data_IF_054860550533
#
_entry.id   IF_054860550533
#
_cell.length_a   1.000
_cell.length_b   1.000
_cell.length_c   1.000
_cell.angle_alpha   90.00
_cell.angle_beta   90.00
_cell.angle_gamma   90.00
#
_symmetry.space_group_name_H-M   'P 1'
#
loop_
_entity.id
_entity.type
_entity.pdbx_description
1 polymer ?
#
# COMPACT_ATOMS: atom_id res chain seq x y z
N UNK A 1 14.45 -2.91 -15.83
CA UNK A 1 14.87 -2.24 -14.18
C UNK A 1 13.55 -2.52 -13.44
N UNK A 2 13.65 -2.89 -12.16
CA UNK A 2 11.97 -2.78 -11.51
C UNK A 2 10.82 -1.74 -11.31
N UNK A 3 9.74 -1.42 -10.87
CA UNK A 3 9.13 -0.75 -10.70
C UNK A 3 9.15 0.35 -9.23
N UNK A 4 9.13 1.44 -8.99
CA UNK A 4 9.19 2.54 -8.53
C UNK A 4 7.84 2.40 -8.13
N UNK A 5 7.28 2.17 -7.05
CA UNK A 5 5.41 2.18 -6.66
C UNK A 5 5.17 3.47 -5.77
N UNK A 6 5.01 4.50 -5.22
CA UNK A 6 4.63 5.45 -4.66
C UNK A 6 3.37 4.76 -3.68
N UNK A 7 2.44 4.36 -2.71
CA UNK A 7 1.46 4.05 -2.30
C UNK A 7 1.42 5.67 -1.58
N UNK A 8 0.20 6.32 -1.81
CA UNK A 8 0.13 7.30 -1.18
C UNK A 8 -1.49 7.61 -0.49
N UNK A 9 -1.35 8.57 0.19
CA UNK A 9 -3.06 9.32 0.59
C UNK A 9 -3.21 10.36 0.92
N UNK A 10 -4.36 10.71 0.22
CA UNK A 10 -4.99 12.46 0.76
C UNK A 10 -4.66 12.57 2.68
N UNK A 11 -5.12 11.86 3.55
CA UNK A 11 -5.25 11.88 4.50
C UNK A 11 -5.13 10.40 5.73
N UNK A 12 -4.20 10.48 6.99
CA UNK A 12 -4.27 9.76 7.41
C UNK A 12 -5.10 8.33 7.58
N UNK A 13 -4.91 7.58 8.45
CA UNK A 13 -6.54 6.71 8.56
C UNK A 13 -6.65 5.73 7.35
N UNK A 14 -6.18 6.12 6.22
CA UNK A 14 -7.01 5.27 5.02
C UNK A 14 -6.83 3.74 5.41
N UNK A 15 -5.28 3.26 5.35
CA UNK A 15 -4.74 1.79 5.82
C UNK A 15 -3.67 1.60 4.79
N UNK A 16 -2.88 3.43 4.29
CA UNK A 16 -2.17 3.26 3.25
C UNK A 16 -0.98 1.94 3.63
N UNK A 17 -0.67 2.36 4.02
CA UNK A 17 0.84 1.13 5.28
C UNK A 17 0.44 -0.31 5.48
N UNK A 18 -0.89 -0.47 5.66
CA UNK A 18 -1.41 -1.87 5.56
C UNK A 18 -1.44 -2.66 4.08
N UNK A 19 -1.70 -1.38 3.32
CA UNK A 19 -1.77 -1.65 2.19
C UNK A 19 -0.36 -2.52 1.66
N UNK A 20 0.18 -1.15 1.65
CA UNK A 20 1.59 -1.67 1.04
C UNK A 20 2.30 -2.54 1.93
N UNK A 21 2.12 -3.66 2.86
CA UNK A 21 2.57 -4.64 3.11
C UNK A 21 2.14 -5.48 3.27
N UNK A 22 0.41 -5.66 2.90
CA UNK A 22 0.16 -6.42 2.14
C UNK A 22 0.23 -7.08 0.51
N UNK A 23 0.17 -5.60 -0.02
CA UNK A 23 0.50 -5.92 -1.67
C UNK A 23 2.11 -6.11 -1.93
N UNK A 24 3.12 -5.85 -0.67
CA UNK A 24 4.36 -6.56 -1.18
C UNK A 24 4.43 -7.52 -0.51
N UNK A 25 3.82 -7.92 0.35
CA UNK A 25 3.91 -9.30 0.86
C UNK A 25 3.67 -10.64 -0.27
N UNK A 26 2.26 -10.22 -0.92
CA UNK A 26 1.52 -10.75 -2.28
C UNK A 26 2.45 -10.67 -3.41
N UNK A 27 3.17 -9.72 -3.96
CA UNK A 27 4.14 -9.87 -4.72
C UNK A 27 5.14 -10.54 -4.27
N UNK A 28 5.51 -10.68 -3.40
CA UNK A 28 7.16 -11.56 -3.17
C UNK A 28 6.52 -13.01 -2.78
N UNK A 29 5.45 -13.39 -1.96
CA UNK A 29 4.64 -14.71 -2.29
C UNK A 29 4.93 -14.85 -4.35
N UNK A 30 4.42 -14.33 -4.69
CA UNK A 30 4.73 -14.98 -6.23
C UNK A 30 5.70 -14.90 -6.63
N UNK A 31 6.81 -15.15 -5.97
CA UNK A 31 8.50 -14.79 -6.70
C UNK A 31 9.31 -13.87 -6.89
N UNK A 32 8.60 -12.30 -7.11
CA UNK A 32 9.30 -11.30 -7.22
C UNK A 32 9.93 -10.06 -5.88
N UNK A 33 11.39 -10.20 -6.31
CA UNK A 33 12.23 -9.78 -5.35
C UNK A 33 11.60 -8.44 -4.82
N UNK A 34 11.24 -7.91 -3.64
CA UNK A 34 10.16 -6.85 -3.20
C UNK A 34 10.87 -6.08 -2.23
N UNK A 35 11.15 -4.78 -2.28
CA UNK A 35 11.55 -4.26 -1.41
C UNK A 35 10.17 -2.94 -0.95
N UNK A 36 9.76 -3.19 0.13
CA UNK A 36 9.44 -2.14 0.99
C UNK A 36 9.86 -0.83 1.54
N UNK A 37 9.53 0.21 1.22
CA UNK A 37 10.83 1.69 1.97
C UNK A 37 9.48 2.19 2.37
N UNK A 38 9.64 2.44 3.87
CA UNK A 38 8.71 3.75 4.38
C UNK A 38 9.54 4.74 4.45
N UNK A 39 8.79 5.78 3.92
CA UNK A 39 9.11 7.29 4.32
C UNK A 39 7.91 8.24 4.58
N UNK A 40 7.10 7.52 5.91
CA UNK A 40 6.23 8.12 6.88
C UNK A 40 7.22 8.55 8.16
N UNK A 41 8.16 9.61 8.02
CA UNK A 41 9.12 9.87 8.74
C UNK A 41 8.45 9.91 10.22
N UNK A 42 8.94 9.90 11.08
CA UNK A 42 8.90 10.44 12.62
C UNK A 42 7.29 9.26 13.37
N UNK A 43 6.65 8.85 12.15
CA UNK A 43 5.68 7.91 12.48
C UNK A 43 6.00 6.37 12.46
N UNK A 44 6.85 5.93 11.56
CA UNK A 44 7.27 4.49 11.52
C UNK A 44 6.34 3.84 11.85
N UNK A 45 5.12 3.73 11.12
CA UNK A 45 4.06 2.70 11.10
C UNK A 45 4.68 0.90 10.52
N UNK A 46 5.57 1.12 9.44
CA UNK A 46 5.51 -0.45 8.69
C UNK A 46 6.20 -0.95 9.55
N UNK A 47 7.44 -0.83 9.91
CA UNK A 47 8.06 -1.85 11.11
C UNK A 47 7.32 -2.94 11.99
N UNK A 48 6.10 -1.68 12.48
CA UNK A 48 5.17 -2.30 13.66
C UNK A 48 4.42 -3.73 12.55
N UNK A 49 3.65 -2.95 11.61
CA UNK A 49 2.68 -3.35 10.63
C UNK A 49 3.97 -4.98 9.90
N UNK A 50 4.61 -5.03 9.59
CA UNK A 50 6.03 -6.29 9.47
C UNK A 50 6.42 -6.78 10.93
N UNK A 51 6.21 -6.26 12.06
CA UNK A 51 6.94 -6.94 13.29
C UNK A 51 8.54 -6.78 13.42
N UNK A 52 9.20 -5.75 11.94
CA UNK A 52 10.13 -5.86 12.50
C UNK A 52 11.36 -4.74 12.84
N UNK A 53 10.55 -3.70 13.73
CA UNK A 53 11.05 -3.09 14.59
C UNK A 53 12.31 -3.29 15.77
N UNK A 54 12.77 -4.76 15.68
CA UNK A 54 13.51 -4.79 16.68
C UNK A 54 14.88 -5.42 16.14
N UNK A 55 14.78 -5.34 14.78
CA UNK A 55 15.67 -5.57 13.16
C UNK A 55 16.44 -4.26 12.89
N UNK A 56 15.98 -3.07 13.46
CA UNK A 56 16.68 -1.66 12.88
C UNK A 56 17.76 -1.77 13.02
N UNK A 57 18.85 -0.76 12.43
CA UNK A 57 20.12 -0.23 12.72
C UNK A 57 20.56 0.68 12.12
N UNK A 58 19.96 1.16 10.51
CA UNK A 58 20.04 1.71 10.08
C UNK A 58 18.76 2.41 9.61
N UNK A 59 18.68 3.56 8.68
CA UNK A 59 17.45 4.18 7.86
C UNK A 59 17.78 4.32 6.27
N UNK A 60 16.53 4.49 5.67
CA UNK A 60 16.64 5.43 4.37
C UNK A 60 17.32 6.39 4.27
N UNK A 61 17.51 7.36 4.95
CA UNK A 61 18.65 8.53 5.20
C UNK A 61 20.25 8.77 5.46
N UNK A 62 20.01 7.13 6.25
CA UNK A 62 21.58 6.88 6.82
C UNK A 62 22.05 6.41 5.00
N UNK A 63 21.36 5.55 4.38
CA UNK A 63 22.01 5.57 3.01
C UNK A 63 21.40 6.70 2.47
N UNK A 64 20.57 7.26 2.38
CA UNK A 64 21.03 8.92 1.16
C UNK A 64 22.02 9.95 2.03
N UNK A 65 22.42 9.59 3.15
CA UNK A 65 23.82 10.67 3.61
C UNK A 65 24.75 10.03 3.57
N UNK A 66 25.08 8.51 2.52
CA UNK A 66 26.34 7.81 2.96
C UNK A 66 26.91 7.28 4.27
N UNK A 67 25.91 7.26 5.62
CA UNK A 67 26.50 7.04 6.66
C UNK A 67 26.52 4.88 6.59
N UNK A 68 25.74 4.36 5.49
CA UNK A 68 26.23 3.04 5.78
C UNK A 68 25.41 2.64 4.18
N UNK A 69 26.15 1.87 3.51
CA UNK A 69 25.38 1.03 2.25
C UNK A 69 23.94 0.23 2.45
N UNK A 70 23.36 0.38 1.37
CA UNK A 70 22.08 0.36 1.00
C UNK A 70 22.02 -1.59 1.78
N UNK A 71 22.48 -2.11 1.65
CA UNK A 71 22.80 -3.96 2.44
C UNK A 71 23.02 -3.73 3.76
N UNK A 72 23.27 -2.92 4.49
CA UNK A 72 22.95 -2.81 5.93
C UNK A 72 21.66 -2.16 6.26
N UNK A 73 21.26 -1.20 5.62
CA UNK A 73 19.90 -1.18 5.94
C UNK A 73 18.55 -1.93 5.51
N UNK A 74 18.75 -2.63 4.48
CA UNK A 74 17.65 -3.48 4.10
C UNK A 74 17.36 -4.71 5.32
N UNK A 75 16.24 -4.77 5.43
CA UNK A 75 16.09 -5.76 6.85
C UNK A 75 15.29 -6.76 5.60
N UNK A 76 15.42 -7.77 5.71
CA UNK A 76 15.17 -9.55 5.00
C UNK A 76 13.97 -9.92 6.13
N UNK A 77 12.65 -9.81 5.27
CA UNK A 77 11.62 -10.33 6.56
C UNK A 77 11.52 -12.34 6.53
N UNK A 78 11.89 -12.30 7.45
CA UNK A 78 12.37 -14.16 7.58
C UNK A 78 10.63 -15.01 7.44
N UNK A 79 9.87 -14.39 7.04
CA UNK A 79 8.23 -15.36 6.42
C UNK A 79 8.26 -15.07 5.47
N UNK A 80 8.80 -13.89 4.69
CA UNK A 80 8.11 -14.04 3.09
C UNK A 80 9.23 -13.72 2.30
N UNK A 81 10.21 -14.43 1.68
CA UNK A 81 11.76 -15.42 1.64
C UNK A 81 12.64 -13.95 0.45
N UNK A 82 11.74 -13.13 0.11
CA UNK A 82 11.70 -12.68 -1.33
C UNK A 82 11.44 -11.04 -0.88
N UNK A 83 10.62 -10.53 0.17
CA UNK A 83 10.55 -9.36 1.03
C UNK A 83 11.41 -9.12 1.71
N UNK A 84 11.94 -7.73 1.09
CA UNK A 84 12.68 -6.61 2.24
C UNK A 84 12.14 -5.00 2.46
N UNK A 85 12.74 -4.94 3.82
CA UNK A 85 12.40 -3.57 4.40
C UNK A 85 13.00 -2.98 4.42
N UNK A 86 12.95 -1.15 4.50
CA UNK A 86 14.18 -0.24 4.17
C UNK A 86 13.01 1.14 5.49
N UNK A 87 13.24 0.64 6.66
CA UNK A 87 12.57 1.92 7.63
C UNK A 87 12.53 3.49 7.27
N UNK A 88 11.47 3.96 7.32
CA UNK A 88 11.86 5.88 7.29
C UNK A 88 12.69 6.38 8.84
N UNK A 89 13.47 7.38 8.83
CA UNK A 89 14.33 8.06 10.20
C UNK A 89 13.05 8.08 11.11
N UNK A 90 13.38 8.22 12.53
CA UNK A 90 12.21 8.85 13.53
C UNK A 90 12.48 10.30 13.81
N UNK A 91 13.08 10.51 13.52
CA UNK A 91 13.46 12.15 13.85
C UNK A 91 14.17 12.55 11.81
N UNK A 92 14.03 13.75 11.50
CA UNK A 92 14.33 14.20 10.06
C UNK A 92 14.63 15.55 10.65
N UNK A 93 15.98 16.21 9.98
CA UNK A 93 16.16 17.25 9.68
C UNK A 93 16.49 17.34 8.14
N UNK A 94 15.28 17.73 7.52
CA UNK A 94 15.09 17.75 5.70
C UNK A 94 16.50 18.70 5.29
N UNK A 95 16.56 20.03 5.89
CA UNK A 95 17.39 20.87 5.60
C UNK A 95 18.97 20.83 4.72
N UNK A 96 19.08 18.97 4.89
CA UNK A 96 20.60 18.85 4.33
C UNK A 96 20.53 17.93 2.69
N UNK A 97 19.46 17.46 2.88
CA UNK A 97 19.11 16.13 1.73
C UNK A 97 19.06 16.94 0.85
N UNK A 98 19.47 16.73 -0.56
CA UNK A 98 19.75 17.11 -1.28
C UNK A 98 18.97 15.57 -2.66
N UNK A 99 18.33 16.59 -3.09
CA UNK A 99 17.02 15.99 -4.19
C UNK A 99 18.19 14.31 -5.06
N UNK A 100 19.36 15.12 -5.66
CA UNK A 100 19.75 14.02 -6.49
C UNK A 100 20.44 12.75 -5.80
N UNK A 101 20.59 12.56 -4.46
CA UNK A 101 20.75 11.91 -3.31
C UNK A 101 19.68 11.12 -3.49
N UNK A 102 18.76 11.27 -3.23
CA UNK A 102 17.20 10.79 -2.90
C UNK A 102 16.62 9.91 -4.16
N UNK A 103 16.57 10.64 -5.89
CA UNK A 103 17.20 10.16 -6.62
C UNK A 103 17.77 9.15 -6.96
N UNK A 104 19.23 8.68 -6.70
CA UNK A 104 20.30 7.97 -6.61
C UNK A 104 19.69 6.56 -6.12
N UNK A 105 19.18 6.87 -4.80
CA UNK A 105 18.73 5.48 -4.19
C UNK A 105 17.27 5.04 -4.77
N UNK A 106 16.99 5.53 -5.45
CA UNK A 106 15.38 5.02 -6.27
C UNK A 106 15.79 4.50 -7.28
N UNK A 107 16.80 4.78 -7.97
CA UNK A 107 17.64 4.29 -8.68
C UNK A 107 18.78 3.24 -8.74
N UNK A 108 19.74 2.76 -7.22
CA UNK A 108 19.97 1.73 -6.71
C UNK A 108 18.63 0.46 -6.31
N UNK A 109 17.65 1.10 -6.23
CA UNK A 109 16.73 -0.02 -5.65
C UNK A 109 16.12 -0.54 -6.85
N UNK A 110 15.59 0.39 -7.89
CA UNK A 110 14.86 -0.26 -9.14
C UNK A 110 16.07 -1.10 -9.52
N UNK A 111 17.21 -1.19 -10.05
CA UNK A 111 18.69 -1.96 -10.53
C UNK A 111 18.55 -3.57 -9.48
N UNK A 112 17.76 -3.57 -8.41
CA UNK A 112 17.99 -4.53 -7.72
C UNK A 112 16.75 -5.32 -7.28
N UNK A 113 15.24 -4.39 -7.27
CA UNK A 113 14.52 -5.19 -6.91
C UNK A 113 13.19 -5.22 -8.38
N UNK A 114 12.69 -6.36 -8.14
CA UNK A 114 10.98 -6.45 -9.08
C UNK A 114 10.34 -5.42 -9.27
N UNK A 115 10.20 -5.20 -7.25
CA UNK A 115 9.19 -3.58 -7.60
C UNK A 115 9.81 -3.23 -6.07
N UNK A 116 9.03 -2.01 -5.84
CA UNK A 116 9.84 -1.33 -4.54
C UNK A 116 8.51 -0.63 -4.41
N UNK A 117 8.06 -0.72 -3.01
CA UNK A 117 6.72 0.13 -2.90
C UNK A 117 7.22 0.93 -1.71
N UNK A 118 6.74 2.63 -2.02
CA UNK A 118 7.13 3.66 -1.12
C UNK A 118 6.20 3.71 -0.26
N UNK A 119 6.11 3.61 1.41
CA UNK A 119 4.71 4.21 1.96
C UNK A 119 4.82 5.29 2.72
N UNK A 120 4.42 6.19 1.36
CA UNK A 120 4.52 7.59 1.50
C UNK A 120 3.61 8.11 2.48
N UNK A 121 4.27 9.60 3.60
CA UNK A 121 3.50 9.89 4.68
C UNK A 121 1.80 10.34 4.63
N UNK A 122 0.93 10.63 5.29
CA UNK A 122 -0.18 11.01 4.69
C UNK A 122 0.01 12.89 4.38
N UNK A 123 -0.92 12.69 3.70
CA UNK A 123 -0.75 14.31 2.74
C UNK A 123 0.07 14.30 1.71
N UNK A 124 0.66 15.80 1.69
CA UNK A 124 1.40 16.16 0.40
C UNK A 124 2.14 16.84 0.64
N UNK A 125 2.87 16.98 1.93
CA UNK A 125 3.64 17.70 2.22
C UNK A 125 5.23 17.02 2.00
N UNK A 126 6.44 17.92 2.79
CA UNK A 126 8.01 17.13 1.90
C UNK A 126 8.31 15.85 2.03
N UNK A 127 8.25 15.03 2.88
CA UNK A 127 8.14 13.75 2.83
C UNK A 127 7.25 13.25 1.94
N UNK A 128 6.32 13.24 1.44
CA UNK A 128 5.75 12.79 0.23
C UNK A 128 6.48 13.16 -1.09
N UNK A 129 6.90 14.59 -0.98
CA UNK A 129 7.51 14.92 -2.59
C UNK A 129 8.64 14.07 -2.46
N UNK A 130 9.44 13.34 -1.76
CA UNK A 130 10.51 12.53 -1.61
C UNK A 130 10.28 11.15 -1.82
N UNK A 131 9.07 10.97 -1.24
CA UNK A 131 8.43 9.44 -1.92
C UNK A 131 7.96 9.17 -3.35
N UNK A 132 7.64 10.34 -4.09
CA UNK A 132 7.34 10.38 -5.20
C UNK A 132 8.25 11.09 -5.91
N UNK A 133 9.76 11.20 -5.92
CA UNK A 133 10.38 11.91 -6.64
C UNK A 133 11.04 10.70 -7.51
N UNK A 134 11.31 9.41 -7.56
CA UNK A 134 11.54 8.77 -8.10
C UNK A 134 11.10 7.38 -9.01
N UNK A 135 9.25 7.48 -8.79
CA UNK A 135 8.25 6.55 -9.01
C UNK A 135 7.73 6.52 -10.31
N UNK A 136 8.08 5.53 -10.65
CA UNK A 136 7.29 5.04 -12.05
C UNK A 136 5.66 5.51 -12.14
N UNK A 137 4.86 5.08 -10.92
CA UNK A 137 3.41 5.19 -11.05
C UNK A 137 3.71 4.97 -9.09
N UNK A 138 2.15 5.29 -8.78
CA UNK A 138 1.56 5.55 -8.10
C UNK A 138 -0.08 4.48 -7.75
N UNK A 139 0.38 4.29 -6.46
CA UNK A 139 -1.47 3.58 -5.77
C UNK A 139 -1.53 4.73 -4.74
N UNK A 140 -3.11 4.96 -5.40
CA UNK A 140 -3.64 6.06 -4.28
C UNK A 140 -4.36 5.46 -3.38
N UNK A 141 -4.40 5.58 -1.97
CA UNK A 141 -4.96 4.77 -0.97
C UNK A 141 -6.13 5.48 -0.67
N UNK A 142 -7.54 5.10 -0.83
CA UNK A 142 -8.46 6.04 -0.17
C UNK A 142 -9.74 5.46 0.66
N UNK A 143 -10.70 6.00 0.82
CA UNK A 143 -11.87 4.91 1.44
C UNK A 143 -13.34 5.76 0.79
N UNK A 144 -14.58 5.31 0.80
CA UNK A 144 -15.34 5.66 0.03
C UNK A 144 -16.50 6.59 0.71
N UNK A 145 -16.00 7.90 1.37
CA UNK A 145 -15.60 9.13 2.01
C UNK A 145 -15.70 10.16 1.25
N UNK A 146 -16.67 11.35 1.25
CA UNK A 146 -16.50 12.20 0.24
C UNK A 146 -15.23 13.24 0.73
N UNK A 147 -14.88 13.56 1.96
CA UNK A 147 -13.67 13.70 2.25
C UNK A 147 -11.71 13.53 1.98
N UNK A 148 -12.43 11.79 1.87
CA UNK A 148 -10.98 11.03 1.97
C UNK A 148 -10.85 11.23 0.25
N UNK A 149 -12.15 11.26 -0.45
CA UNK A 149 -12.11 11.30 -1.80
C UNK A 149 -11.33 13.01 -2.46
N UNK A 150 -11.72 14.15 -2.02
CA UNK A 150 -11.48 15.16 -2.09
C UNK A 150 -9.85 15.19 -1.49
N UNK A 151 -9.35 14.43 -0.71
CA UNK A 151 -7.73 14.42 -0.27
C UNK A 151 -7.33 13.83 -1.35
N UNK A 152 -7.50 13.18 -1.63
CA UNK A 152 -7.40 11.49 -2.77
C UNK A 152 -6.57 12.34 -4.18
N UNK A 153 -7.84 12.84 -4.82
CA UNK A 153 -8.07 13.58 -5.88
C UNK A 153 -6.94 15.04 -6.08
N UNK A 154 -6.54 15.77 -4.61
CA UNK A 154 -5.35 16.90 -4.36
C UNK A 154 -4.35 16.11 -4.88
N UNK A 155 -3.77 14.79 -4.01
CA UNK A 155 -2.38 13.92 -4.08
C UNK A 155 -2.45 13.58 -5.35
N UNK A 156 -3.31 12.78 -6.23
CA UNK A 156 -3.29 12.55 -7.51
C UNK A 156 -2.62 13.77 -8.52
N UNK A 157 -3.77 14.81 -7.83
CA UNK A 157 -3.04 16.57 -8.68
C UNK A 157 -1.31 16.56 -8.60
N UNK A 158 -0.96 16.61 -7.42
CA UNK A 158 0.13 16.71 -7.22
C UNK A 158 1.29 15.63 -7.60
N UNK A 159 0.98 14.16 -7.70
CA UNK A 159 1.65 13.28 -8.10
C UNK A 159 2.05 13.57 -9.46
N UNK A 160 0.90 13.95 -10.69
CA UNK A 160 0.72 13.93 -11.88
C UNK A 160 1.69 15.61 -12.13
N UNK A 161 1.65 16.47 -11.36
CA UNK A 161 2.46 17.64 -11.60
C UNK A 161 4.20 17.23 -11.37
N UNK A 162 4.46 16.22 -10.49
CA UNK A 162 5.41 15.72 -10.73
C UNK A 162 6.20 14.66 -11.47
N UNK A 163 5.22 14.45 -12.71
CA UNK A 163 5.22 13.55 -13.72
C UNK A 163 5.13 12.01 -13.83
N UNK A 164 4.41 11.79 -12.14
CA UNK A 164 3.67 10.45 -12.27
C UNK A 164 1.92 10.20 -12.78
N UNK A 165 2.27 10.00 -14.08
CA UNK A 165 0.94 10.05 -14.77
C UNK A 165 0.60 8.71 -14.71
N UNK A 166 0.72 7.30 -14.25
CA UNK A 166 0.16 6.10 -14.09
C UNK A 166 -0.42 5.92 -12.78
N UNK A 167 -1.41 6.71 -12.48
CA UNK A 167 -2.06 6.58 -10.89
C UNK A 167 -3.15 5.71 -10.55
N UNK A 168 -3.27 4.73 -9.88
CA UNK A 168 -4.47 4.02 -9.66
C UNK A 168 -5.31 3.95 -8.52
N UNK A 169 -6.17 3.46 -8.16
CA UNK A 169 -7.07 3.82 -6.84
C UNK A 169 -7.20 2.29 -6.55
N UNK A 170 -6.63 2.05 -5.22
CA UNK A 170 -7.05 1.06 -4.36
C UNK A 170 -8.33 1.48 -3.54
N UNK A 171 -9.14 1.55 -3.27
CA UNK A 171 -10.80 1.30 -2.68
C UNK A 171 -10.61 0.95 -1.42
N UNK A 172 -10.34 1.49 -0.10
CA UNK A 172 -10.33 0.53 1.11
C UNK A 172 -11.23 0.32 2.26
N UNK A 173 -11.37 -0.17 3.22
CA UNK A 173 -12.76 -0.07 4.07
C UNK A 173 -14.21 -0.33 3.45
N UNK A 174 -14.22 -0.92 2.52
CA UNK A 174 -15.48 -0.89 1.75
C UNK A 174 -16.40 -1.83 2.41
N UNK A 175 -17.93 -1.26 2.84
CA UNK A 175 -18.53 -2.08 3.43
C UNK A 175 -20.02 -1.74 3.06
N UNK A 176 -19.98 -3.16 2.20
CA UNK A 176 -21.32 -3.01 1.25
C UNK A 176 -22.56 -3.32 1.98
N UNK A 177 -23.12 -3.29 3.44
CA UNK A 177 -24.18 -2.82 4.13
C UNK A 177 -24.28 -1.35 4.56
N UNK A 178 -23.24 -1.00 4.40
CA UNK A 178 -23.19 0.95 4.66
C UNK A 178 -23.24 1.14 2.97
N UNK A 179 -23.32 0.57 2.19
CA UNK A 179 -23.41 1.27 0.74
C UNK A 179 -25.09 1.30 -0.04
N UNK A 180 -25.52 0.29 0.57
CA UNK A 180 -26.80 -0.47 0.39
C UNK A 180 -28.27 0.63 1.12
N UNK A 181 -27.44 0.90 2.41
CA UNK A 181 -28.38 2.18 3.21
C UNK A 181 -27.54 3.24 2.53
N UNK A 182 -26.95 3.92 1.90
CA UNK A 182 -26.30 4.57 1.75
C UNK A 182 -25.64 5.82 2.33
N UNK A 183 -25.02 5.07 3.47
CA UNK A 183 -24.61 5.83 4.39
C UNK A 183 -23.11 5.87 4.10
N UNK A 184 -22.47 4.65 2.89
CA UNK A 184 -21.61 4.67 2.41
C UNK A 184 -21.33 5.41 0.81
N UNK A 185 -20.18 6.07 0.27
CA UNK A 185 -20.42 6.41 -1.12
C UNK A 185 -20.37 4.94 -1.78
N UNK A 186 -20.91 5.05 -3.29
CA UNK A 186 -21.06 3.12 -3.98
C UNK A 186 -19.21 3.95 -4.81
N UNK A 187 -19.78 2.55 -5.62
CA UNK A 187 -17.80 2.33 -6.72
C UNK A 187 -17.94 3.26 -7.60
N UNK A 188 -18.88 3.51 -8.04
CA UNK A 188 -19.33 4.26 -9.35
C UNK A 188 -18.83 5.53 -9.29
N UNK A 189 -19.42 6.34 -7.71
CA UNK A 189 -19.48 7.75 -7.84
C UNK A 189 -18.01 7.58 -7.08
N UNK A 190 -17.23 6.69 -6.55
CA UNK A 190 -15.83 7.36 -5.95
C UNK A 190 -15.06 7.59 -7.29
N UNK A 191 -15.09 6.02 -8.21
CA UNK A 191 -14.48 6.37 -9.03
C UNK A 191 -14.04 7.60 -10.47
N UNK A 192 -15.87 7.90 -10.66
CA UNK A 192 -16.30 9.55 -11.42
C UNK A 192 -15.49 10.51 -10.46
N UNK A 193 -14.81 10.38 -9.04
CA UNK A 193 -14.72 11.68 -8.39
C UNK A 193 -13.40 11.55 -8.28
N UNK A 194 -12.50 10.80 -8.56
CA UNK A 194 -10.99 10.28 -8.78
C UNK A 194 -10.71 10.74 -10.08
N UNK A 195 -11.17 10.47 -11.27
CA UNK A 195 -10.84 9.96 -12.73
C UNK A 195 -9.78 8.86 -12.79
N UNK A 196 -9.35 8.22 -12.22
CA UNK A 196 -8.07 7.41 -12.30
C UNK A 196 -8.81 5.45 -11.81
N UNK A 197 -7.91 4.40 -12.43
CA UNK A 197 -8.23 3.33 -12.69
C UNK A 197 -8.58 2.60 -11.45
N UNK A 198 -9.27 1.79 -11.13
CA UNK A 198 -9.32 1.31 -10.03
C UNK A 198 -8.71 -0.07 -10.28
N UNK A 199 -7.13 0.17 -9.36
CA UNK A 199 -6.50 -1.19 -8.99
C UNK A 199 -7.36 -2.66 -8.58
N UNK A 200 -7.90 -1.77 -7.06
CA UNK A 200 -8.83 -2.49 -6.17
C UNK A 200 -9.25 -2.19 -5.53
N UNK A 201 -10.39 -2.98 -4.68
CA UNK A 201 -11.07 -3.23 -3.61
C UNK A 201 -11.49 -3.90 -2.57
N UNK A 202 -10.83 -3.61 -1.20
CA UNK A 202 -10.39 -4.21 0.08
C UNK A 202 -11.42 -3.67 0.82
N UNK A 203 -12.28 -4.79 1.20
CA UNK A 203 -13.40 -4.82 1.99
C UNK A 203 -12.60 -4.71 3.50
N UNK A 204 -13.76 -4.20 4.61
CA UNK A 204 -13.18 -4.18 5.74
C UNK A 204 -13.81 -5.49 6.53
N UNK A 205 -12.49 -5.56 6.92
CA UNK A 205 -12.46 -7.13 7.24
C UNK A 205 -11.51 -7.24 8.92
N UNK A 206 -12.16 -7.59 9.86
CA UNK A 206 -11.88 -7.94 11.12
C UNK A 206 -10.59 -9.25 10.82
N UNK A 207 -10.33 -9.94 9.85
CA UNK A 207 -8.77 -10.77 9.76
C UNK A 207 -7.91 -9.66 9.50
N UNK A 208 -8.16 -8.73 9.14
CA UNK A 208 -6.56 -7.58 9.11
C UNK A 208 -6.61 -7.00 10.62
N UNK A 209 -7.22 -7.11 11.48
CA UNK A 209 -6.92 -7.14 13.06
C UNK A 209 -6.47 -8.50 13.80
N UNK A 210 -7.13 -9.80 13.11
CA UNK A 210 -6.19 -10.63 14.04
C UNK A 210 -5.15 -10.85 13.49
N UNK A 211 -4.95 -10.89 12.23
CA UNK A 211 -3.19 -11.15 11.43
C UNK A 211 -2.72 -10.04 12.40
N UNK A 212 -2.85 -8.81 12.73
CA UNK A 212 -2.05 -7.75 12.56
C UNK A 212 -1.44 -8.07 14.53
N UNK A 213 -2.74 -8.62 15.28
CA UNK A 213 -2.66 -9.01 16.60
C UNK A 213 -1.95 -10.54 16.57
N UNK A 214 -1.40 -10.97 15.43
CA UNK A 214 -0.49 -12.65 15.24
C UNK A 214 0.77 -12.11 14.90
N UNK A 215 0.86 -10.94 14.69
CA UNK A 215 2.53 -9.95 13.63
C UNK A 215 2.50 -10.99 12.36
N UNK A 216 1.22 -10.98 11.52
CA UNK A 216 1.38 -11.99 10.40
C UNK A 216 0.54 -10.52 9.68
N UNK A 217 0.65 -11.11 8.26
CA UNK A 217 0.23 -10.20 7.22
C UNK A 217 -1.10 -10.84 6.50
N UNK A 218 -2.46 -10.49 6.24
CA UNK A 218 -3.93 -10.69 6.13
C UNK A 218 -3.49 -11.56 4.89
N UNK A 219 -2.62 -11.31 3.92
CA UNK A 219 -2.73 -11.78 2.60
C UNK A 219 -2.17 -13.74 3.19
N UNK A 220 -1.42 -13.73 4.53
CA UNK A 220 -1.31 -15.46 4.59
C UNK A 220 -2.65 -15.84 5.64
N UNK A 221 -3.74 -15.26 5.56
CA UNK A 221 -4.64 -15.29 6.20
C UNK A 221 -5.97 -16.59 5.36
N UNK A 222 -6.05 -17.47 5.22
CA UNK A 222 -6.72 -18.59 4.64
C UNK A 222 -8.47 -17.87 4.43
N UNK A 223 -8.82 -17.49 5.56
CA UNK A 223 -10.17 -16.78 5.09
C UNK A 223 -10.29 -15.27 5.42
N UNK A 224 -9.26 -14.50 4.85
CA UNK A 224 -9.62 -13.35 4.75
C UNK A 224 -9.90 -12.74 3.41
N UNK A 225 -11.09 -12.15 3.34
CA UNK A 225 -11.58 -11.28 2.15
C UNK A 225 -10.39 -9.99 1.50
N UNK A 226 -9.87 -9.65 2.68
CA UNK A 226 -9.28 -8.38 2.51
C UNK A 226 -8.03 -9.28 1.79
N UNK A 227 -7.02 -10.58 2.38
CA UNK A 227 -6.23 -10.88 2.09
C UNK A 227 -6.08 -11.23 0.50
N UNK A 228 -7.36 -12.17 -0.23
CA UNK A 228 -7.51 -12.43 -1.11
C UNK A 228 -7.81 -11.01 -2.17
N UNK A 229 -8.21 -9.93 -1.99
CA UNK A 229 -8.30 -8.57 -2.63
C UNK A 229 -6.59 -8.00 -2.70
N UNK A 230 -5.79 -7.97 -1.47
CA UNK A 230 -4.78 -7.78 -1.89
C UNK A 230 -3.83 -8.78 -3.09
N UNK A 231 -3.80 -10.36 -2.63
CA UNK A 231 -3.57 -11.05 -3.94
C UNK A 231 -3.73 -10.36 -5.26
N UNK A 232 -4.96 -10.38 -5.35
CA UNK A 232 -6.04 -9.72 -6.72
C UNK A 232 -5.24 -8.62 -7.40
N UNK A 233 -5.23 -7.56 -6.38
CA UNK A 233 -3.96 -6.46 -7.01
C UNK A 233 -2.92 -7.13 -7.12
N UNK A 234 -1.93 -7.70 -6.13
CA UNK A 234 -0.86 -8.46 -6.92
C UNK A 234 -0.08 -8.62 -8.08
N UNK A 235 -1.35 -9.41 -8.40
CA UNK A 235 -1.63 -10.18 -9.51
C UNK A 235 -1.94 -9.13 -10.56
N UNK A 236 -3.23 -7.85 -10.53
CA UNK A 236 -3.43 -7.07 -11.39
C UNK A 236 -1.74 -5.69 -11.79
N UNK A 237 -0.66 -5.69 -11.03
CA UNK A 237 -0.20 -5.40 -10.93
C UNK A 237 1.17 -5.68 -12.08
N UNK A 238 1.05 -7.15 -11.29
CA UNK A 238 2.26 -8.18 -12.19
C UNK A 238 1.25 -8.21 -13.68
N UNK A 239 0.14 -7.54 -14.20
CA UNK A 239 -0.20 -7.31 -15.56
C UNK A 239 -2.14 -8.42 -16.07
N UNK A 240 -1.82 -9.20 -14.84
CA UNK A 240 -2.81 -10.50 -15.16
C UNK A 240 -4.15 -9.58 -15.32
N UNK A 241 -4.90 -10.13 -16.07
CA UNK A 241 -6.35 -10.14 -16.02
C UNK A 241 -6.96 -11.01 -14.79
N UNK A 242 -7.55 -9.67 -13.93
CA UNK A 242 -7.96 -10.48 -12.54
C UNK A 242 -9.52 -9.89 -12.24
N UNK A 243 -10.73 -9.89 -12.35
CA UNK A 243 -12.02 -9.33 -12.46
C UNK A 243 -11.80 -8.39 -10.65
N UNK A 244 -12.22 -7.49 -10.56
CA UNK A 244 -12.46 -6.83 -9.34
C UNK A 244 -13.50 -7.79 -8.38
N UNK A 245 -13.06 -7.65 -7.53
CA UNK A 245 -14.17 -8.93 -6.23
C UNK A 245 -15.12 -7.71 -6.00
N UNK A 246 -16.34 -8.50 -6.12
CA UNK A 246 -17.59 -8.02 -5.85
C UNK A 246 -17.91 -8.33 -4.38
N UNK A 247 -18.52 -7.49 -3.81
CA UNK A 247 -19.00 -7.56 -2.38
C UNK A 247 -20.62 -7.80 -2.26
N UNK A 248 -21.30 -8.53 -2.94
CA UNK A 248 -22.58 -8.95 -2.78
C UNK A 248 -23.15 -9.66 -1.66
N UNK A 249 -23.27 -8.93 -0.40
CA UNK A 249 -23.81 -10.34 0.91
C UNK A 249 -24.91 -10.63 0.23
N UNK A 250 -25.69 -10.22 -0.40
CA UNK A 250 -27.06 -11.18 -1.31
C UNK A 250 -27.17 -12.41 -1.36
N UNK A 251 -26.21 -13.06 -1.34
CA UNK A 251 -25.38 -14.69 -1.69
C UNK A 251 -25.55 -15.23 -0.50
N UNK A 252 -25.45 -14.99 0.41
CA UNK A 252 -25.06 -15.29 2.25
C UNK A 252 -26.31 -15.80 2.71
N UNK A 253 -27.23 -15.09 2.72
CA UNK A 253 -28.68 -15.24 3.08
C UNK A 253 -29.48 -16.03 2.56
N UNK A 254 -29.15 -16.29 1.26
CA UNK A 254 -30.48 -17.28 0.51
C UNK A 254 -29.66 -18.58 0.38
N UNK A 255 -27.85 -18.89 0.24
CA UNK A 255 -27.13 -20.02 0.42
C UNK A 255 -27.74 -20.46 1.93
N UNK A 256 -27.39 -19.73 2.91
CA UNK A 256 -27.62 -20.35 4.21
C UNK A 256 -28.73 -20.79 4.50
N UNK A 257 -29.94 -20.45 3.65
CA UNK A 257 -31.44 -20.68 3.97
C UNK A 257 -31.69 -22.44 2.70
N UNK A 258 -30.68 -22.25 1.80
CA UNK A 258 -30.66 -23.22 1.04
C UNK A 258 -30.27 -24.83 1.59
N UNK A 259 -29.19 -24.21 2.07
CA UNK A 259 -28.11 -25.30 2.90
C UNK A 259 -29.04 -25.69 3.82
N UNK A 260 -29.91 -24.85 4.51
CA UNK A 260 -31.02 -25.00 6.02
C UNK A 260 -32.12 -26.03 5.36
N UNK A 261 -32.97 -25.44 4.25
CA UNK A 261 -34.18 -26.84 3.76
C UNK A 261 -33.72 -27.18 2.38
N UNK A 262 -32.30 -27.27 2.23
CA UNK A 262 -32.13 -28.05 1.02
C UNK A 262 -31.68 -29.41 1.24
N UNK A 263 -32.71 -30.13 1.24
CA UNK A 263 -32.87 -32.03 1.45
C UNK A 263 -33.34 -32.45 0.07
#
# INVERSE_FOLDING_TARGET
>A
MGKIIIVASGKGGTGKTTVTANIGAALAMRGNLVALVDMDMGCRNLDITLGLESSIVYDIFDVIEENCDLDEALIKDTRYENLYFIPAPLTLDTSSVEDEAVKGIWEKLSSRFDYCLVDAPAGIDGGFLYAAMGADSAILVTMPEVTALRDGDRAISVLEDMGVEDVKVVINRVRSDMIDKGIMMNMDDCVDMLGVPVLGIVPDDEELMVAALKGTLAVSAENSRAGQAFLNIAARLMGEEVPIMEFDEKESFFDKVKKLFGK
#
